data_IF_611001009599
#
_entry.id   IF_611001009599
#
_cell.length_a   1.000
_cell.length_b   1.000
_cell.length_c   1.000
_cell.angle_alpha   90.00
_cell.angle_beta   90.00
_cell.angle_gamma   90.00
#
_symmetry.space_group_name_H-M   'P 1'
#
loop_
_entity.id
_entity.type
_entity.pdbx_description
1 polymer ?
#
# COMPACT_ATOMS: atom_id res chain seq x y z
N UNK A 1 21.43 -10.98 6.38
CA UNK A 1 21.35 -10.52 5.81
C UNK A 1 20.53 -9.37 5.14
N UNK A 2 20.62 -8.13 4.64
CA UNK A 2 19.50 -7.61 4.69
C UNK A 2 18.78 -8.02 3.37
N UNK A 3 17.34 -7.90 3.08
CA UNK A 3 16.10 -8.25 1.91
C UNK A 3 16.79 -7.19 1.04
N UNK A 4 17.02 -7.56 -0.18
CA UNK A 4 16.90 -6.61 -1.04
C UNK A 4 15.82 -5.62 -1.38
N UNK A 5 14.63 -5.93 -1.30
CA UNK A 5 13.48 -4.86 -1.62
C UNK A 5 13.62 -3.58 -0.44
N UNK A 6 14.22 -3.42 0.28
CA UNK A 6 15.04 -2.58 1.10
C UNK A 6 15.48 -1.70 0.28
N UNK A 7 16.09 -1.75 -0.16
CA UNK A 7 17.13 -0.88 -1.37
C UNK A 7 16.24 0.14 -2.32
N UNK A 8 14.82 -1.17 -2.08
CA UNK A 8 14.33 -0.35 -3.75
C UNK A 8 13.75 1.05 -3.00
N UNK A 9 13.88 2.26 -4.10
CA UNK A 9 13.03 3.19 -3.94
C UNK A 9 11.66 3.49 -3.99
N UNK A 10 11.40 2.15 -4.56
CA UNK A 10 9.45 2.10 -4.75
C UNK A 10 8.62 1.58 -3.29
N UNK A 11 9.62 0.74 -2.58
CA UNK A 11 9.27 0.45 -1.41
C UNK A 11 8.73 1.29 -0.19
N UNK A 12 10.69 1.99 -0.40
CA UNK A 12 10.87 3.05 0.98
C UNK A 12 9.39 4.16 0.47
N UNK A 13 9.15 4.43 -0.76
CA UNK A 13 7.97 5.45 -1.14
C UNK A 13 6.76 4.55 -0.06
N UNK A 14 6.47 3.56 -1.24
CA UNK A 14 5.22 2.82 -0.14
C UNK A 14 4.97 2.77 1.24
N UNK A 15 6.66 2.73 2.03
CA UNK A 15 6.47 2.76 3.20
C UNK A 15 6.14 4.31 3.94
N UNK A 16 6.42 5.13 3.27
CA UNK A 16 6.28 6.42 3.53
C UNK A 16 4.85 6.87 3.35
N UNK A 17 4.08 6.02 2.40
CA UNK A 17 2.57 6.47 1.73
C UNK A 17 2.09 5.74 2.82
N UNK A 18 2.20 4.65 3.51
CA UNK A 18 0.99 3.61 4.69
C UNK A 18 1.43 4.49 5.80
N UNK A 19 2.12 5.49 5.97
CA UNK A 19 2.69 6.32 7.46
C UNK A 19 1.56 7.73 7.42
N UNK A 20 1.35 8.11 6.21
CA UNK A 20 0.50 9.52 5.00
C UNK A 20 -0.96 8.83 5.67
N UNK A 21 -1.32 7.51 5.00
CA UNK A 21 -2.49 7.13 5.04
C UNK A 21 -3.00 6.96 6.56
N UNK A 22 -1.73 6.01 7.69
CA UNK A 22 -2.26 6.47 8.64
C UNK A 22 -2.19 7.85 9.68
N UNK A 23 -2.29 8.17 9.66
CA UNK A 23 -2.36 9.71 9.58
C UNK A 23 -3.46 10.30 10.07
N UNK A 24 -3.44 10.61 7.94
CA UNK A 24 -4.33 10.58 7.33
C UNK A 24 -5.79 10.27 8.41
N UNK A 25 -5.90 9.45 8.32
CA UNK A 25 -7.29 8.36 8.62
C UNK A 25 -7.16 8.40 10.19
N UNK A 26 -6.64 8.93 11.19
CA UNK A 26 -5.98 9.17 12.27
C UNK A 26 -7.68 10.59 12.31
N UNK A 27 -7.77 11.60 11.09
CA UNK A 27 -9.37 12.23 11.60
C UNK A 27 -9.97 12.13 11.04
N UNK A 28 -10.46 10.52 10.78
CA UNK A 28 -11.98 10.38 10.37
C UNK A 28 -12.54 9.79 11.37
N UNK A 29 -14.33 9.92 11.17
CA UNK A 29 -14.94 9.60 12.24
C UNK A 29 -14.95 8.29 12.76
N UNK A 30 -14.69 7.90 14.16
CA UNK A 30 -14.60 6.80 14.93
C UNK A 30 -15.77 5.28 13.77
N UNK A 31 -17.01 6.30 13.81
CA UNK A 31 -17.83 5.36 13.44
C UNK A 31 -17.04 4.61 11.88
N UNK A 32 -16.59 5.09 11.37
CA UNK A 32 -15.74 4.72 9.64
C UNK A 32 -14.62 4.04 10.09
N UNK A 33 -14.36 3.34 11.24
CA UNK A 33 -13.27 2.50 11.86
C UNK A 33 -13.04 1.33 11.01
N UNK A 34 -14.35 0.69 10.74
CA UNK A 34 -14.39 -1.04 10.04
C UNK A 34 -14.91 -0.59 8.72
N UNK A 35 -15.28 0.88 8.26
CA UNK A 35 -15.56 1.29 7.11
C UNK A 35 -14.34 1.49 6.23
N UNK A 36 -14.28 2.76 5.90
CA UNK A 36 -12.86 3.66 5.23
C UNK A 36 -11.92 3.92 5.96
N UNK A 37 -11.79 3.65 7.20
CA UNK A 37 -10.12 3.44 7.46
C UNK A 37 -9.50 2.50 7.37
N UNK A 38 -10.01 1.39 7.70
CA UNK A 38 -9.87 0.12 7.57
C UNK A 38 -9.68 -0.50 5.73
N UNK A 39 -10.33 0.21 5.14
CA UNK A 39 -10.33 0.23 3.47
C UNK A 39 -9.05 0.81 3.57
N UNK A 40 -8.56 1.98 3.74
CA UNK A 40 -7.72 3.02 3.07
C UNK A 40 -6.58 2.26 3.62
N UNK A 41 -6.40 1.94 4.87
CA UNK A 41 -5.39 1.40 5.53
C UNK A 41 -4.70 0.14 4.73
N UNK A 42 -5.84 -1.14 4.48
CA UNK A 42 -5.26 -2.16 3.95
C UNK A 42 -5.24 -2.29 2.55
N UNK A 43 -5.35 -0.94 1.62
CA UNK A 43 -4.85 -0.66 0.51
C UNK A 43 -3.67 -0.41 0.28
N UNK A 44 -3.38 1.25 1.30
CA UNK A 44 -2.16 1.67 1.01
C UNK A 44 -1.45 0.22 1.86
N UNK A 45 -0.91 -0.59 2.84
CA UNK A 45 -0.12 -1.84 3.45
C UNK A 45 0.05 -2.64 1.96
N UNK A 46 -0.98 -2.81 1.07
CA UNK A 46 -0.89 -3.84 -0.30
C UNK A 46 0.43 -3.95 -0.63
N UNK A 47 0.35 -2.13 -0.72
CA UNK A 47 1.35 -1.46 -1.91
C UNK A 47 3.31 -2.04 -1.31
N UNK A 48 3.72 -1.99 -0.41
CA UNK A 48 4.95 -1.76 0.16
C UNK A 48 4.93 -3.65 0.18
N UNK A 49 3.97 -4.20 0.70
CA UNK A 49 4.03 -5.47 0.79
C UNK A 49 4.13 -6.39 0.01
N UNK A 50 2.93 -6.04 -1.42
CA UNK A 50 3.63 -7.14 -2.21
C UNK A 50 4.66 -6.67 -3.53
N UNK A 51 5.45 -5.29 -2.82
CA UNK A 51 6.49 -4.93 -3.67
C UNK A 51 7.80 -5.95 -2.73
N UNK A 52 7.70 -5.80 -1.60
CA UNK A 52 8.72 -6.53 -0.63
C UNK A 52 8.50 -8.36 -1.19
N UNK A 53 7.16 -9.28 -1.26
CA UNK A 53 6.93 -10.25 -1.44
C UNK A 53 7.02 -10.90 -2.73
N UNK A 54 7.03 -10.15 -3.87
CA UNK A 54 7.38 -10.00 -5.83
C UNK A 54 9.01 -10.41 -5.48
N UNK A 55 9.71 -9.21 -4.43
CA UNK A 55 11.50 -9.27 -4.61
C UNK A 55 12.02 -9.99 -4.33
N UNK A 56 11.02 -10.95 -3.61
CA UNK A 56 12.01 -12.15 -3.02
C UNK A 56 11.52 -13.68 -3.28
N UNK A 57 10.73 -13.46 -4.38
CA UNK A 57 10.34 -14.67 -5.43
C UNK A 57 11.57 -14.66 -6.28
N UNK A 58 12.37 -15.48 -6.52
CA UNK A 58 13.49 -15.61 -7.68
C UNK A 58 12.73 -15.94 -8.85
N UNK A 59 11.31 -15.00 -9.34
CA UNK A 59 10.69 -15.17 -10.55
C UNK A 59 10.72 -13.73 -11.09
N UNK A 60 10.85 -13.47 -12.59
CA UNK A 60 10.24 -12.02 -12.73
C UNK A 60 9.03 -12.20 -13.36
N UNK A 61 8.77 -13.15 -13.72
CA UNK A 61 6.99 -13.09 -14.32
C UNK A 61 5.95 -12.81 -12.58
N UNK A 62 6.84 -13.83 -11.77
CA UNK A 62 6.09 -13.64 -10.47
C UNK A 62 6.43 -11.94 -9.90
N UNK A 63 7.74 -11.74 -10.04
CA UNK A 63 8.10 -10.32 -9.56
C UNK A 63 6.17 -9.33 -10.05
N UNK A 64 7.22 -9.56 -11.79
CA UNK A 64 5.57 -8.59 -12.13
C UNK A 64 4.09 -8.46 -12.34
N UNK A 65 3.62 -9.83 -11.45
CA UNK A 65 2.34 -9.78 -11.21
C UNK A 65 2.36 -8.79 -9.64
N UNK A 66 3.27 -9.29 -9.08
CA UNK A 66 3.16 -8.52 -7.18
C UNK A 66 2.96 -7.32 -7.48
N UNK A 67 4.21 -6.66 -8.50
CA UNK A 67 4.25 -5.28 -9.15
C UNK A 67 2.60 -4.46 -9.18
N UNK A 68 1.90 -5.60 -10.27
CA UNK A 68 0.89 -5.43 -11.00
C UNK A 68 -0.77 -5.33 -9.80
N UNK A 69 -0.29 -6.15 -9.16
CA UNK A 69 -1.47 -6.06 -7.68
C UNK A 69 -0.92 -4.79 -6.73
N UNK A 70 0.54 -4.64 -6.71
CA UNK A 70 0.39 -3.25 -6.11
C UNK A 70 0.18 -1.71 -6.53
N UNK A 71 0.14 -1.91 -7.88
CA UNK A 71 -0.61 -0.89 -8.85
C UNK A 71 -1.89 -0.89 -8.62
N UNK A 72 -2.85 -1.74 -8.39
CA UNK A 72 -4.15 -2.38 -8.41
C UNK A 72 -4.14 -1.85 -6.69
N UNK A 73 -4.00 -1.91 -6.14
CA UNK A 73 -4.24 -2.09 -4.83
C UNK A 73 -3.69 0.16 -4.41
N UNK A 74 -3.05 0.16 -5.21
CA UNK A 74 -2.58 1.98 -5.44
C UNK A 74 -4.01 2.22 -5.78
N UNK A 75 -4.13 2.39 -7.25
CA UNK A 75 -5.61 2.55 -7.63
C UNK A 75 -6.70 2.62 -6.80
N UNK A 76 -7.25 1.94 -5.94
CA UNK A 76 -7.97 0.96 -4.97
C UNK A 76 -7.74 2.61 -4.11
N UNK A 77 -6.39 2.59 -3.24
CA UNK A 77 -6.14 3.52 -2.39
C UNK A 77 -6.84 5.26 -2.76
N UNK A 78 -6.24 5.34 -4.04
CA UNK A 78 -6.78 6.41 -4.59
C UNK A 78 -7.68 6.75 -4.87
N UNK A 79 -8.75 5.63 -5.08
CA UNK A 79 -10.52 5.93 -4.99
C UNK A 79 -10.85 6.20 -3.73
N UNK A 80 -10.35 5.35 -2.86
CA UNK A 80 -10.93 5.89 -1.21
C UNK A 80 -11.19 6.74 -0.47
N UNK A 81 -9.37 7.57 -1.13
CA UNK A 81 -9.12 8.89 -0.48
C UNK A 81 -10.27 9.45 -1.37
N UNK A 82 -10.51 10.05 -2.60
CA UNK A 82 -11.18 10.44 -3.31
C UNK A 82 -12.46 10.64 -2.96
N UNK A 83 -13.23 9.50 -2.53
CA UNK A 83 -14.77 9.30 -1.80
C UNK A 83 -14.96 9.68 -0.53
N UNK A 84 -13.50 9.58 -0.02
CA UNK A 84 -13.42 10.28 1.81
C UNK A 84 -13.27 12.23 1.40
N UNK A 85 -12.72 12.35 0.71
CA UNK A 85 -13.03 14.02 0.01
C UNK A 85 -14.35 14.10 0.09
N UNK A 86 -15.20 13.82 -0.81
CA UNK A 86 -16.40 14.13 -0.82
C UNK A 86 -17.68 13.80 0.00
#
# INVERSE_FOLDING_TARGET
MTAKYRELDVWTAGMDLVEHCYQLTTSLPRDEQFGMTSQVRRAAVSIPANIAEGSCRKSDPVFRNHISIALGSHAELETYLEIAKR
#
